data_IF_018670946178
#
_entry.id   IF_018670946178
#
_cell.length_a   1.000
_cell.length_b   1.000
_cell.length_c   1.000
_cell.angle_alpha   90.00
_cell.angle_beta   90.00
_cell.angle_gamma   90.00
#
_symmetry.space_group_name_H-M   'P 1'
#
loop_
_entity.id
_entity.type
_entity.pdbx_description
1 polymer ?
#
# COMPACT_ATOMS: atom_id res chain seq x y z
N UNK A 1 -18.38 -29.49 16.25
CA UNK A 1 -17.80 -28.66 17.20
C UNK A 1 -16.78 -28.89 15.97
N UNK A 2 -16.27 -27.51 15.44
CA UNK A 2 -15.48 -27.07 14.19
C UNK A 2 -14.15 -26.71 15.24
N UNK A 3 -13.24 -27.75 14.00
CA UNK A 3 -11.48 -27.64 14.90
C UNK A 3 -11.23 -26.76 14.13
N UNK A 4 -10.98 -25.39 14.73
CA UNK A 4 -10.05 -24.44 14.20
C UNK A 4 -8.60 -25.10 13.99
N UNK A 5 -7.87 -25.11 13.41
CA UNK A 5 -6.38 -25.42 13.21
C UNK A 5 -5.59 -23.93 12.70
N UNK A 6 -4.32 -23.62 12.84
CA UNK A 6 -3.24 -22.67 12.73
C UNK A 6 -2.07 -23.71 12.70
N UNK A 7 -1.39 -22.94 11.62
CA UNK A 7 -0.19 -23.32 10.76
C UNK A 7 0.98 -22.28 10.33
N UNK A 8 2.06 -22.84 11.18
CA UNK A 8 3.16 -21.91 11.63
C UNK A 8 4.28 -22.58 10.26
N UNK A 9 4.65 -21.95 9.02
CA UNK A 9 5.31 -21.60 8.44
C UNK A 9 6.86 -20.75 8.44
N UNK A 10 8.30 -21.08 8.03
CA UNK A 10 9.02 -20.41 7.99
C UNK A 10 9.29 -20.42 6.42
N UNK A 11 9.47 -18.95 5.56
CA UNK A 11 9.40 -19.10 4.40
C UNK A 11 11.48 -18.82 3.93
N UNK A 12 11.94 -19.21 3.15
CA UNK A 12 13.57 -18.74 2.86
C UNK A 12 13.57 -18.37 1.34
N UNK A 13 12.91 -17.10 1.09
CA UNK A 13 13.22 -16.26 -0.08
C UNK A 13 14.54 -16.52 -1.06
N UNK A 14 14.34 -16.74 -2.06
CA UNK A 14 15.80 -16.24 -2.88
C UNK A 14 16.06 -15.05 -2.91
N UNK A 15 17.23 -14.54 -3.21
CA UNK A 15 17.33 -13.03 -3.76
C UNK A 15 16.31 -12.24 -4.42
N UNK A 16 15.82 -12.72 -5.73
CA UNK A 16 14.83 -12.34 -6.57
C UNK A 16 14.18 -12.39 -5.70
N UNK A 17 13.30 -13.48 -5.17
CA UNK A 17 12.04 -13.08 -4.20
C UNK A 17 11.85 -11.92 -2.97
N UNK A 18 12.89 -12.19 -2.38
CA UNK A 18 13.57 -11.27 -1.20
C UNK A 18 13.73 -9.41 -1.76
N UNK A 19 14.16 -9.25 -3.02
CA UNK A 19 13.86 -7.72 -3.66
C UNK A 19 12.71 -7.72 -3.71
N UNK A 20 11.99 -8.68 -4.55
CA UNK A 20 9.94 -8.42 -5.17
C UNK A 20 9.62 -8.26 -3.75
N UNK A 21 9.82 -8.99 -2.64
CA UNK A 21 9.08 -9.02 -1.18
C UNK A 21 9.40 -7.47 -0.84
N UNK A 22 10.63 -6.66 -0.86
CA UNK A 22 10.64 -5.81 -0.19
C UNK A 22 10.62 -4.47 -0.90
N UNK A 23 10.22 -4.31 -2.60
CA UNK A 23 9.56 -3.76 -3.39
C UNK A 23 7.86 -3.71 -3.09
N UNK A 24 7.87 -4.88 -2.70
CA UNK A 24 5.85 -4.71 -2.57
C UNK A 24 5.97 -4.29 -0.75
N UNK A 25 6.41 -4.19 0.04
CA UNK A 25 6.01 -3.83 1.36
C UNK A 25 6.71 -2.70 1.24
N UNK A 26 7.54 -2.22 1.10
CA UNK A 26 7.95 -0.39 0.70
C UNK A 26 7.06 0.30 -0.11
N UNK A 27 6.84 -0.70 -0.97
CA UNK A 27 5.20 0.48 -1.99
C UNK A 27 3.96 0.71 -0.80
N UNK A 28 3.35 -0.42 -0.28
CA UNK A 28 2.16 -0.64 0.31
C UNK A 28 2.67 0.44 1.60
N UNK A 29 3.81 0.23 2.18
CA UNK A 29 4.40 1.34 3.06
C UNK A 29 4.12 3.16 2.76
N UNK A 30 4.45 2.91 1.82
CA UNK A 30 4.79 4.50 1.67
C UNK A 30 3.29 4.87 1.34
N UNK A 31 2.25 3.73 0.15
CA UNK A 31 1.16 4.41 -0.21
C UNK A 31 0.47 4.99 1.55
N UNK A 32 0.15 3.77 2.07
CA UNK A 32 -0.47 4.08 3.53
C UNK A 32 0.02 5.51 4.11
N UNK A 33 1.59 5.47 4.33
CA UNK A 33 1.69 6.73 5.00
C UNK A 33 1.34 8.19 4.33
N UNK A 34 1.54 7.49 2.99
CA UNK A 34 1.48 8.97 2.31
C UNK A 34 -0.19 9.67 2.53
N UNK A 35 -1.16 8.78 2.04
CA UNK A 35 -2.54 8.77 2.07
C UNK A 35 -3.26 8.98 3.76
N UNK A 36 -2.57 8.59 4.87
CA UNK A 36 -2.56 9.33 5.99
C UNK A 36 -2.36 10.23 6.39
N UNK A 37 -1.03 10.83 6.01
CA UNK A 37 -0.72 12.25 5.97
C UNK A 37 -1.92 12.89 4.98
N UNK A 38 -2.07 12.89 3.31
CA UNK A 38 -3.37 13.50 3.27
C UNK A 38 -4.19 13.49 3.90
N UNK A 39 -5.64 12.51 4.10
CA UNK A 39 -6.47 12.72 5.20
C UNK A 39 -6.09 13.16 6.57
N UNK A 40 -5.03 13.81 7.13
CA UNK A 40 -4.64 14.12 8.45
C UNK A 40 -4.41 15.58 7.69
N UNK A 41 -4.22 16.02 6.46
CA UNK A 41 -4.00 17.67 6.39
C UNK A 41 -4.57 18.26 5.47
N UNK A 42 -5.98 17.17 4.83
CA UNK A 42 -7.16 17.64 4.76
C UNK A 42 -8.15 18.21 5.70
N UNK A 43 -8.45 17.06 6.68
CA UNK A 43 -8.93 17.50 7.81
C UNK A 43 -8.26 18.96 8.42
N UNK A 44 -7.06 18.99 8.83
CA UNK A 44 -6.72 20.04 9.82
C UNK A 44 -6.96 21.50 8.88
N UNK A 45 -6.56 21.24 7.60
CA UNK A 45 -6.94 22.63 7.05
C UNK A 45 -7.67 23.11 6.10
N UNK A 46 -8.96 21.85 6.05
CA UNK A 46 -10.39 21.92 4.91
C UNK A 46 -11.36 21.70 5.52
N UNK A 47 -10.72 20.78 6.73
CA UNK A 47 -12.21 19.50 7.87
C UNK A 47 -12.90 19.17 6.65
N UNK A 48 -11.95 18.21 5.83
CA UNK A 48 -12.46 17.66 5.07
C UNK A 48 -12.22 16.37 4.86
N UNK A 49 -13.00 15.57 4.72
CA UNK A 49 -12.56 13.88 4.87
C UNK A 49 -12.48 13.22 3.35
N UNK A 50 -11.49 12.22 3.74
CA UNK A 50 -11.34 12.06 2.24
C UNK A 50 -12.03 10.10 2.31
N UNK A 51 -12.07 10.10 1.47
CA UNK A 51 -13.06 8.50 1.68
C UNK A 51 -12.63 7.34 1.07
N UNK A 52 -12.08 5.92 1.13
CA UNK A 52 -11.53 5.18 0.14
C UNK A 52 -11.99 5.52 -1.03
N UNK A 53 -12.79 5.27 -1.89
CA UNK A 53 -12.62 5.88 -3.47
C UNK A 53 -12.22 7.42 -3.68
N UNK A 54 -11.77 8.07 -2.69
CA UNK A 54 -11.27 9.53 -2.64
C UNK A 54 -9.55 9.09 -2.96
N UNK A 55 -9.65 8.24 -2.25
CA UNK A 55 -7.64 7.58 -1.93
C UNK A 55 -7.20 6.97 -3.60
N UNK A 56 -8.21 5.78 -3.64
CA UNK A 56 -8.12 5.36 -4.49
C UNK A 56 -7.97 6.00 -5.77
N UNK A 57 -8.69 6.95 -6.12
CA UNK A 57 -8.38 7.80 -7.69
C UNK A 57 -7.46 8.67 -7.57
N UNK A 58 -6.73 9.11 -6.00
CA UNK A 58 -5.59 9.69 -6.12
C UNK A 58 -4.52 8.94 -6.59
N UNK A 59 -4.46 7.80 -5.62
CA UNK A 59 -3.44 6.92 -6.10
C UNK A 59 -3.24 6.27 -7.43
N UNK A 60 -4.26 6.22 -8.00
CA UNK A 60 -4.03 6.00 -9.57
C UNK A 60 -3.59 7.52 -10.12
N UNK A 61 -3.65 8.45 -9.68
CA UNK A 61 -2.72 9.38 -10.50
C UNK A 61 -0.96 9.37 -9.96
N UNK A 62 -1.21 9.73 -8.44
CA UNK A 62 -0.02 9.32 -8.06
C UNK A 62 0.84 8.45 -8.89
N UNK A 63 0.01 7.13 -9.09
CA UNK A 63 1.05 6.45 -10.22
C UNK A 63 1.55 6.47 -11.57
N UNK A 64 1.12 7.26 -11.77
CA UNK A 64 1.45 8.18 -13.34
C UNK A 64 2.52 9.30 -13.29
N UNK A 65 2.42 10.01 -12.15
CA UNK A 65 3.90 10.83 -11.89
C UNK A 65 5.38 9.83 -12.56
N UNK A 66 6.02 10.50 -12.84
CA UNK A 66 7.36 10.08 -13.40
C UNK A 66 7.80 10.07 -11.79
N UNK A 67 7.76 10.89 -10.75
CA UNK A 67 8.51 10.23 -9.29
C UNK A 67 7.97 9.10 -8.36
N UNK A 68 6.60 8.52 -9.00
CA UNK A 68 5.97 7.39 -8.32
C UNK A 68 5.78 6.39 -9.26
N UNK A 69 6.32 6.21 -10.44
CA UNK A 69 5.82 5.08 -11.37
C UNK A 69 6.43 3.69 -10.70
N UNK A 70 7.43 4.00 -9.98
CA UNK A 70 7.72 2.60 -8.94
C UNK A 70 6.55 1.74 -8.29
N UNK A 71 5.49 2.71 -7.74
CA UNK A 71 4.55 1.85 -7.17
C UNK A 71 3.77 1.58 -8.21
N UNK A 72 4.14 1.47 -10.07
CA UNK A 72 3.35 0.40 -10.24
C UNK A 72 4.03 -0.54 -11.23
N UNK A 73 5.73 -0.96 -10.52
CA UNK A 73 6.46 -2.39 -10.37
C UNK A 73 5.50 -3.61 -10.05
N UNK A 74 5.03 -3.13 -8.84
CA UNK A 74 4.59 -3.92 -7.94
C UNK A 74 3.27 -4.02 -8.10
N UNK A 75 2.65 -5.67 -7.48
CA UNK A 75 1.25 -5.97 -7.66
C UNK A 75 0.53 -4.59 -7.11
N UNK A 76 -1.08 -4.29 -7.67
CA UNK A 76 -1.25 -2.88 -7.51
C UNK A 76 -2.37 -3.06 -5.87
N UNK A 77 -2.27 -4.49 -5.38
CA UNK A 77 -3.35 -5.27 -4.36
C UNK A 77 -3.02 -4.59 -2.97
N UNK A 78 -1.87 -4.94 -2.64
CA UNK A 78 -0.97 -4.80 -1.46
C UNK A 78 -0.96 -2.72 -1.41
N UNK A 79 -0.36 -2.48 -2.30
CA UNK A 79 -0.54 -1.07 -2.73
C UNK A 79 -1.75 -0.12 -2.18
N UNK A 80 -2.85 -1.14 -2.88
CA UNK A 80 -4.50 -0.14 -2.65
C UNK A 80 -5.05 -0.69 -1.68
N UNK A 81 -4.62 -1.85 -1.02
CA UNK A 81 -5.27 -2.30 0.73
C UNK A 81 -4.29 -2.21 1.87
N UNK A 82 -3.13 -0.98 1.89
CA UNK A 82 -2.39 -1.01 2.63
C UNK A 82 -3.12 0.31 3.68
#
# INVERSE_FOLDING_TARGET
MEIKRAYRYRYYPTEGQARELARTFGSARFAYNHFLRLRTDAWFNEQKRLNYNDTSSLLTRLKRDPEFTWLSEVSSVPVQQS
#
